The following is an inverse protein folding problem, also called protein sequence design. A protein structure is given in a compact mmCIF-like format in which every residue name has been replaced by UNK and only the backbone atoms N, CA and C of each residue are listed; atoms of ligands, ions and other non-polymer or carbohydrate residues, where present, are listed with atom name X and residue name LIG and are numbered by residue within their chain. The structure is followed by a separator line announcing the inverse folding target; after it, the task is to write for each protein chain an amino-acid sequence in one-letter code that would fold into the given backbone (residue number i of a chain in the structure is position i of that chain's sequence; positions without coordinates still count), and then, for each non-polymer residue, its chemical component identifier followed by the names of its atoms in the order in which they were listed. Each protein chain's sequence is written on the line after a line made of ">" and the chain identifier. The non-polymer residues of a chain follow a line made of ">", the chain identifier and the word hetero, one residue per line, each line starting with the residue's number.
data_IF_715777385036
#
_entry.id   IF_715777385036
#
_cell.length_a   1.000
_cell.length_b   1.000
_cell.length_c   1.000
_cell.angle_alpha   90.00
_cell.angle_beta   90.00
_cell.angle_gamma   90.00
#
_symmetry.space_group_name_H-M   'P 1'
#
loop_
_entity.id
_entity.type
_entity.pdbx_description
1 polymer ?
#
# COMPACT_ATOMS: atom_id res chain seq x y z
N UNK A 1 -15.43 -34.30 -7.60
CA UNK A 1 -15.08 -33.86 -6.38
C UNK A 1 -13.45 -33.29 -6.73
N UNK A 2 -13.45 -31.87 -6.09
CA UNK A 2 -12.94 -31.18 -6.45
C UNK A 2 -11.16 -32.24 -5.96
N UNK A 3 -10.28 -31.58 -6.66
CA UNK A 3 -8.83 -32.31 -6.25
C UNK A 3 -8.26 -31.26 -4.92
N UNK A 4 -7.41 -31.65 -3.90
CA UNK A 4 -6.81 -31.24 -3.38
C UNK A 4 -5.76 -30.47 -3.47
N UNK A 5 -5.35 -30.45 -4.93
CA UNK A 5 -4.23 -29.60 -5.41
C UNK A 5 -5.05 -28.43 -6.23
N UNK A 6 -6.42 -28.46 -6.58
CA UNK A 6 -7.29 -27.77 -6.98
C UNK A 6 -7.95 -26.60 -6.32
N UNK A 7 -8.00 -27.05 -4.79
CA UNK A 7 -8.23 -26.02 -3.48
C UNK A 7 -7.25 -25.42 -2.77
N UNK A 8 -6.38 -26.15 -3.09
CA UNK A 8 -4.56 -25.04 -2.51
C UNK A 8 -4.71 -24.10 -3.76
N UNK A 9 -4.78 -24.42 -5.01
CA UNK A 9 -4.51 -23.19 -5.89
C UNK A 9 -5.79 -22.52 -5.57
N UNK A 10 -6.78 -22.89 -5.23
CA UNK A 10 -8.22 -21.88 -5.39
C UNK A 10 -7.73 -20.76 -3.70
N UNK A 11 -7.30 -21.21 -2.67
CA UNK A 11 -6.85 -20.82 -1.89
C UNK A 11 -5.97 -19.74 -1.70
N UNK A 12 -5.20 -19.86 -2.36
CA UNK A 12 -3.66 -19.18 -3.32
C UNK A 12 -4.08 -18.36 -4.00
N UNK A 13 -4.63 -18.25 -4.95
CA UNK A 13 -6.30 -17.54 -5.67
C UNK A 13 -6.81 -15.86 -4.82
N UNK A 14 -7.24 -16.97 -3.68
CA UNK A 14 -7.71 -15.76 -3.31
C UNK A 14 -6.69 -15.01 -2.47
N UNK A 15 -5.77 -15.74 -1.98
CA UNK A 15 -4.50 -14.76 -1.03
C UNK A 15 -3.94 -14.17 -2.26
N UNK A 16 -3.58 -14.61 -3.15
CA UNK A 16 -3.22 -13.51 -4.63
C UNK A 16 -4.05 -12.26 -4.52
N UNK A 17 -5.02 -12.22 -4.55
CA UNK A 17 -6.40 -11.61 -4.59
C UNK A 17 -6.27 -10.00 -3.75
N UNK A 18 -6.46 -10.84 -2.15
CA UNK A 18 -5.88 -10.49 -1.07
C UNK A 18 -4.96 -9.14 -0.94
N UNK A 19 -3.71 -9.92 -1.36
CA UNK A 19 -2.52 -9.55 -1.40
C UNK A 19 -2.25 -7.83 -2.59
N UNK A 20 -3.00 -7.98 -3.44
CA UNK A 20 -3.02 -6.81 -4.84
C UNK A 20 -3.82 -5.73 -4.14
N UNK A 21 -5.09 -5.95 -3.45
CA UNK A 21 -5.96 -5.64 -3.13
C UNK A 21 -4.96 -4.59 -2.12
N UNK A 22 -4.60 -5.33 -0.92
CA UNK A 22 -3.92 -4.67 0.56
C UNK A 22 -2.26 -3.63 -0.42
N UNK A 23 -1.68 -4.32 -1.51
CA UNK A 23 -0.73 -3.43 -2.03
C UNK A 23 -1.28 -2.16 -2.24
N UNK A 24 -2.04 -2.14 -3.69
CA UNK A 24 -2.53 -1.10 -4.21
C UNK A 24 -3.29 0.23 -3.52
N UNK A 25 -3.74 -0.49 -2.20
CA UNK A 25 -4.97 0.46 -1.12
C UNK A 25 -3.48 0.65 -0.75
N UNK A 26 -2.21 0.54 0.14
CA UNK A 26 -1.07 1.07 0.74
C UNK A 26 -0.26 1.84 -0.08
N UNK A 27 0.04 1.63 -1.37
CA UNK A 27 0.19 2.64 -2.70
C UNK A 27 -0.50 4.07 -2.59
N UNK A 28 -1.64 3.80 -2.71
CA UNK A 28 -2.54 5.23 -2.88
C UNK A 28 -2.82 5.38 -1.69
N UNK A 29 -2.73 5.21 -0.62
CA UNK A 29 -2.31 5.91 0.80
C UNK A 29 -1.03 6.47 1.16
N UNK A 30 0.03 6.13 0.20
CA UNK A 30 1.31 6.49 0.31
C UNK A 30 1.50 7.69 -0.58
N UNK A 31 0.92 8.16 -1.57
CA UNK A 31 0.38 9.16 -2.76
C UNK A 31 -0.40 9.63 -1.97
N UNK A 32 -1.43 10.08 -1.56
CA UNK A 32 -2.17 10.71 -0.57
C UNK A 32 -1.46 11.38 0.61
N UNK A 33 -0.57 10.42 1.07
CA UNK A 33 -0.01 11.38 2.14
C UNK A 33 1.29 12.14 1.87
N UNK A 34 1.73 11.67 0.24
CA UNK A 34 3.14 12.73 -0.55
C UNK A 34 2.10 13.58 -0.64
N UNK A 35 1.24 13.79 -1.22
CA UNK A 35 0.60 14.91 -1.60
C UNK A 35 -0.05 15.68 -0.41
N UNK A 36 -0.63 15.58 0.40
CA UNK A 36 -0.39 16.43 1.78
C UNK A 36 1.17 16.66 2.12
N UNK A 37 2.11 16.03 2.01
CA UNK A 37 3.33 17.07 2.53
C UNK A 37 3.78 18.10 1.52
N UNK A 38 3.07 17.65 0.52
CA UNK A 38 3.82 18.88 -0.68
C UNK A 38 2.09 20.23 -0.63
N UNK A 39 1.37 20.33 -0.24
CA UNK A 39 0.24 20.24 -0.21
C UNK A 39 0.18 21.73 0.92
N UNK A 40 0.99 21.07 2.18
CA UNK A 40 1.29 21.82 3.13
C UNK A 40 2.90 22.54 3.02
N UNK A 41 3.72 21.71 2.76
CA UNK A 41 5.20 22.01 2.49
C UNK A 41 5.71 23.37 1.47
N UNK A 42 5.06 23.32 0.45
CA UNK A 42 4.99 24.56 -0.75
C UNK A 42 4.79 25.48 0.06
N UNK A 43 3.33 25.69 0.31
CA UNK A 43 2.86 27.36 0.82
C UNK A 43 4.04 27.76 2.05
N UNK A 44 4.00 26.62 2.67
CA UNK A 44 5.19 26.73 3.87
C UNK A 44 6.22 27.75 4.03
N UNK A 45 6.82 26.76 2.67
CA UNK A 45 8.07 27.68 2.25
C UNK A 45 7.97 29.23 1.47
N UNK A 46 7.13 29.31 0.50
CA UNK A 46 6.73 30.57 0.33
C UNK A 46 6.63 31.59 1.14
N UNK A 47 5.39 31.26 2.52
CA UNK A 47 4.86 32.32 3.39
C UNK A 47 6.06 32.78 4.20
N UNK A 48 6.72 31.73 4.58
CA UNK A 48 7.94 32.14 5.27
C UNK A 48 9.15 32.72 4.44
N UNK A 49 9.55 32.88 3.27
CA UNK A 49 10.35 33.72 2.58
C UNK A 49 9.37 35.12 2.34
N UNK A 50 8.57 35.16 2.11
CA UNK A 50 7.69 36.40 1.93
C UNK A 50 7.76 36.92 3.30
N UNK A 51 7.24 36.22 4.47
CA UNK A 51 7.22 36.97 6.08
C UNK A 51 8.72 37.01 6.42
N UNK A 52 10.02 36.77 6.13
CA UNK A 52 11.47 37.26 6.52
C UNK A 52 11.32 38.81 5.28
N UNK A 53 10.57 39.18 4.65
CA UNK A 53 10.98 40.42 3.84
C UNK A 53 10.13 41.16 4.82
N UNK A 54 8.70 41.31 5.07
CA UNK A 54 8.01 41.77 5.56
C UNK A 54 8.21 41.95 7.17
N UNK A 55 9.23 41.51 7.73
CA UNK A 55 9.43 41.13 9.26
C UNK A 55 8.91 42.06 10.22
N UNK A 56 9.05 43.21 9.63
CA UNK A 56 9.21 44.42 10.42
C UNK A 56 7.73 45.28 10.38
N UNK A 57 6.84 44.72 9.45
CA UNK A 57 5.48 44.97 9.12
C UNK A 57 4.02 44.52 10.02
N UNK A 58 3.44 45.04 10.25
CA UNK A 58 2.15 43.87 10.94
C UNK A 58 1.23 42.84 10.23
N UNK A 59 2.05 43.02 8.73
CA UNK A 59 1.41 41.90 7.95
C UNK A 59 2.74 40.68 7.70
N UNK A 60 4.03 41.08 8.42
CA UNK A 60 4.68 39.78 8.97
C UNK A 60 4.90 39.02 9.70
N UNK A 61 3.44 39.58 11.02
CA UNK A 61 3.86 38.73 12.08
C UNK A 61 1.59 37.66 11.63
N UNK A 62 1.52 38.41 10.84
CA UNK A 62 0.80 37.50 10.03
C UNK A 62 0.83 36.26 9.76
N UNK A 63 1.80 36.52 8.73
CA UNK A 63 2.98 35.73 7.72
C UNK A 63 3.48 34.40 8.91
N UNK A 64 3.70 35.08 10.30
CA UNK A 64 4.67 34.41 10.98
C UNK A 64 3.25 32.89 11.74
N UNK A 65 2.42 33.84 12.05
CA UNK A 65 1.10 33.08 12.57
C UNK A 65 0.94 32.03 11.63
N UNK A 66 0.91 31.87 10.49
CA UNK A 66 0.49 30.88 9.01
C UNK A 66 2.16 29.98 9.04
N UNK A 67 2.69 30.66 9.30
CA UNK A 67 4.03 29.88 8.93
C UNK A 67 4.50 28.63 10.36
N UNK A 68 3.62 29.14 11.46
CA UNK A 68 3.45 28.45 12.72
C UNK A 68 2.64 27.23 12.71
N UNK A 69 1.18 27.62 12.02
CA UNK A 69 0.33 26.69 12.14
C UNK A 69 0.58 25.43 11.26
N UNK A 70 1.20 25.66 9.66
CA UNK A 70 1.28 25.02 8.94
C UNK A 70 2.43 24.36 9.04
N UNK A 71 3.61 25.03 9.79
CA UNK A 71 4.63 23.64 10.45
C UNK A 71 4.33 23.20 11.71
N UNK A 72 3.20 23.23 12.17
CA UNK A 72 2.51 22.75 13.21
C UNK A 72 1.83 21.44 12.67
N UNK A 73 0.81 21.57 11.61
CA UNK A 73 0.61 20.65 11.22
C UNK A 73 1.06 19.60 10.83
N UNK A 74 2.00 19.82 9.74
CA UNK A 74 3.25 19.23 8.94
C UNK A 74 3.96 18.05 10.24
N UNK A 75 4.22 18.75 11.49
CA UNK A 75 4.77 17.60 12.30
C UNK A 75 3.86 17.10 13.12
N UNK A 76 2.60 17.79 13.40
CA UNK A 76 1.84 16.16 13.88
C UNK A 76 0.71 15.65 13.04
N UNK A 77 0.71 15.70 11.69
CA UNK A 77 0.43 14.90 10.92
C UNK A 77 0.94 13.82 10.52
N UNK A 78 2.65 13.74 10.69
CA UNK A 78 4.05 13.03 10.14
C UNK A 78 4.05 12.67 9.17
N UNK A 79 3.42 13.57 8.10
CA UNK A 79 2.84 13.06 7.19
C UNK A 79 4.23 12.27 5.84
N UNK A 80 5.31 12.35 6.13
CA UNK A 80 6.17 11.84 5.48
C UNK A 80 6.27 10.28 6.05
N UNK A 81 6.01 10.18 7.93
CA UNK A 81 6.61 9.01 8.23
C UNK A 81 5.26 8.23 7.97
N UNK A 82 4.06 8.43 7.42
CA UNK A 82 2.90 8.22 7.07
C UNK A 82 3.17 7.40 5.79
N UNK A 83 3.64 8.41 4.98
CA UNK A 83 3.87 8.17 3.49
C UNK A 83 4.45 6.68 3.22
N UNK A 84 5.96 6.93 4.27
CA UNK A 84 6.87 5.86 4.39
C UNK A 84 6.81 4.77 4.82
N UNK A 85 5.76 4.87 5.74
CA UNK A 85 4.91 3.42 6.18
C UNK A 85 4.37 2.46 4.99
N UNK A 86 3.29 3.48 4.59
CA UNK A 86 2.29 2.92 3.86
C UNK A 86 3.01 2.57 2.68
N UNK A 87 3.84 3.22 1.60
CA UNK A 87 5.21 3.03 0.42
C UNK A 87 5.59 1.19 1.03
N UNK A 88 6.06 1.16 2.08
CA UNK A 88 6.87 0.09 2.68
C UNK A 88 6.14 -1.13 2.53
N UNK A 89 4.81 -1.23 3.30
CA UNK A 89 3.81 -2.20 3.52
C UNK A 89 3.17 -2.15 2.37
N UNK A 90 2.80 -1.35 1.35
CA UNK A 90 2.83 -1.64 -0.40
C UNK A 90 3.65 -2.55 -0.99
N UNK A 91 4.65 -2.40 -0.81
CA UNK A 91 6.22 -3.36 -1.88
C UNK A 91 5.61 -4.58 -0.83
N UNK A 92 5.97 -4.49 0.83
CA UNK A 92 5.77 -6.52 0.94
C UNK A 92 4.32 -7.35 0.66
N UNK A 93 3.37 -6.37 0.55
CA UNK A 93 2.22 -7.06 -0.39
C UNK A 93 2.08 -7.50 -1.78
N UNK A 94 2.96 -6.53 -2.13
CA UNK A 94 3.19 -6.41 -3.95
C UNK A 94 4.31 -7.65 -3.98
N UNK A 95 5.08 -7.81 -2.97
CA UNK A 95 6.14 -9.48 -2.99
C UNK A 95 5.37 -10.52 -2.75
N UNK A 96 4.33 -10.59 -1.22
CA UNK A 96 3.50 -11.89 -1.33
C UNK A 96 2.59 -12.07 -2.38
N UNK A 97 2.07 -11.16 -3.14
CA UNK A 97 1.42 -11.36 -4.73
C UNK A 97 1.99 -11.96 -5.52
N UNK A 98 3.32 -11.36 -5.66
CA UNK A 98 4.21 -11.80 -6.75
C UNK A 98 4.41 -13.73 -6.01
N UNK A 99 5.21 -13.67 -5.11
CA UNK A 99 5.84 -15.12 -4.48
C UNK A 99 4.28 -16.25 -4.75
N UNK A 100 2.88 -15.94 -4.23
CA UNK A 100 1.53 -16.28 -4.03
C UNK A 100 1.44 -16.68 -6.39
N UNK A 101 1.43 -15.99 -6.60
CA UNK A 101 1.38 -16.12 -8.12
C UNK A 101 2.78 -16.95 -8.35
N UNK A 102 4.04 -17.11 -8.33
CA UNK A 102 4.76 -17.99 -8.95
C UNK A 102 4.26 -19.28 -7.93
N UNK A 103 3.57 -19.26 -7.34
CA UNK A 103 3.12 -20.39 -6.54
C UNK A 103 2.20 -21.03 -7.37
N UNK A 104 0.95 -20.56 -7.62
CA UNK A 104 0.83 -20.80 -8.53
C UNK A 104 0.49 -21.11 -9.94
N UNK A 105 1.02 -20.71 -10.25
CA UNK A 105 1.92 -20.68 -12.09
C UNK A 105 2.86 -21.89 -12.12
N UNK A 106 3.61 -21.93 -11.05
CA UNK A 106 4.95 -22.84 -10.94
C UNK A 106 4.54 -24.31 -10.33
N UNK A 107 4.21 -24.15 -9.33
CA UNK A 107 4.28 -24.87 -8.37
C UNK A 107 2.79 -25.92 -8.12
N UNK A 108 1.73 -25.58 -8.13
CA UNK A 108 0.39 -26.08 -8.12
C UNK A 108 0.26 -26.59 -9.29
N UNK A 109 1.18 -26.88 -10.60
CA UNK A 109 1.10 -27.36 -11.82
C UNK A 109 1.41 -29.08 -11.63
N UNK A 110 0.77 -30.24 -12.29
CA UNK A 110 1.22 -31.43 -12.03
C UNK A 110 2.35 -31.80 -12.63
N UNK A 111 2.71 -30.98 -13.36
CA UNK A 111 4.06 -31.68 -14.09
C UNK A 111 5.21 -31.39 -13.14
N UNK A 112 5.18 -31.09 -12.33
CA UNK A 112 6.84 -30.59 -11.02
C UNK A 112 6.31 -31.79 -10.01
N UNK A 113 5.69 -32.36 -9.99
CA UNK A 113 5.49 -33.69 -8.97
C UNK A 113 5.59 -33.65 -7.58
N UNK A 114 5.24 -32.70 -7.30
CA UNK A 114 5.04 -32.21 -5.77
C UNK A 114 4.25 -32.92 -5.12
N UNK A 115 4.81 -32.94 -4.14
CA UNK A 115 3.29 -33.90 -3.15
C UNK A 115 2.65 -32.63 -2.62
N UNK A 116 1.40 -32.92 -2.65
CA UNK A 116 0.11 -32.19 -1.66
C UNK A 116 0.12 -31.60 -0.86
N UNK A 117 0.81 -32.23 0.41
CA UNK A 117 1.55 -32.37 1.72
C UNK A 117 2.35 -30.78 1.65
N UNK A 118 3.15 -31.19 0.92
CA UNK A 118 4.59 -29.96 0.43
C UNK A 118 4.13 -28.75 -0.09
N UNK A 119 3.12 -28.96 -0.75
CA UNK A 119 2.06 -27.59 -1.43
C UNK A 119 1.28 -27.28 -0.19
N UNK A 120 1.19 -27.59 0.72
CA UNK A 120 -0.11 -27.05 1.86
C UNK A 120 1.01 -26.33 2.71
N UNK A 121 1.88 -26.99 3.42
CA UNK A 121 3.09 -26.39 4.08
C UNK A 121 3.26 -25.04 3.15
N UNK A 122 3.60 -24.63 2.24
CA UNK A 122 4.21 -23.52 1.49
C UNK A 122 2.96 -22.45 1.66
N UNK A 123 1.57 -23.21 1.01
CA UNK A 123 0.33 -22.09 1.31
C UNK A 123 0.12 -21.45 2.48
N UNK A 124 0.40 -22.49 3.70
CA UNK A 124 0.21 -22.21 5.20
C UNK A 124 1.33 -21.05 5.53
N UNK A 125 2.87 -20.80 4.98
CA UNK A 125 3.77 -19.91 4.84
C UNK A 125 3.29 -18.76 4.30
N UNK A 126 2.68 -18.75 3.24
CA UNK A 126 2.32 -17.59 2.94
C UNK A 126 1.25 -16.74 3.25
N UNK A 127 0.23 -17.44 4.04
CA UNK A 127 -0.84 -17.14 4.91
C UNK A 127 -0.16 -16.50 5.88
N UNK A 128 0.62 -17.53 6.72
CA UNK A 128 1.43 -16.93 7.87
C UNK A 128 1.91 -15.61 7.49
N UNK A 129 2.85 -15.46 6.47
CA UNK A 129 3.31 -14.08 6.40
C UNK A 129 2.24 -13.09 6.07
N UNK A 130 1.08 -13.11 5.22
CA UNK A 130 0.04 -12.69 5.43
C UNK A 130 -0.54 -11.70 6.19
N UNK A 131 -1.09 -12.66 7.50
CA UNK A 131 -0.94 -12.56 8.86
C UNK A 131 -0.18 -11.56 9.88
N UNK A 132 1.31 -11.54 9.56
CA UNK A 132 2.05 -10.66 9.93
C UNK A 132 2.31 -9.80 9.37
N UNK A 133 1.68 -9.23 8.27
CA UNK A 133 1.90 -7.61 7.61
C UNK A 133 0.36 -7.35 8.01
N UNK A 134 -0.66 -7.87 8.00
CA UNK A 134 -1.98 -7.19 8.57
C UNK A 134 -1.44 -6.72 9.77
N UNK A 135 -0.88 -7.60 10.47
CA UNK A 135 -0.49 -7.52 12.42
C UNK A 135 0.28 -6.15 12.06
N UNK A 136 1.30 -5.84 11.43
CA UNK A 136 1.84 -4.71 11.63
C UNK A 136 1.74 -3.59 10.56
N UNK A 137 1.03 -3.42 9.85
CA UNK A 137 1.12 -2.42 8.79
C UNK A 137 -0.65 -1.63 9.11
N UNK A 138 0.15 -0.10 8.58
CA UNK A 138 -1.39 0.64 8.90
C UNK A 138 -2.42 0.40 8.12
N UNK A 139 -3.25 0.99 8.76
CA UNK A 139 -4.94 0.60 8.10
C UNK A 139 -5.09 1.54 6.88
N UNK A 140 -5.40 0.47 5.94
CA UNK A 140 -5.51 1.77 4.62
C UNK A 140 -7.01 2.27 4.89
N UNK A 141 -6.97 3.45 4.50
CA UNK A 141 -7.90 4.78 4.64
C UNK A 141 -8.77 4.29 3.48
N UNK A 142 -10.01 4.80 3.85
CA UNK A 142 -11.23 4.37 2.96
C UNK A 142 -11.08 4.49 1.68
N UNK A 143 -10.83 5.60 1.76
CA UNK A 143 -10.98 6.50 0.46
C UNK A 143 -9.60 5.94 -0.69
N UNK A 144 -8.69 5.22 -0.21
CA UNK A 144 -7.11 4.70 -0.37
C UNK A 144 -7.64 3.28 -1.13
N UNK A 145 -8.53 2.72 -0.52
CA UNK A 145 -9.24 1.65 -0.50
C UNK A 145 -9.94 1.46 -1.57
N UNK A 146 -11.11 2.57 -1.72
CA UNK A 146 -11.74 2.66 -3.12
C UNK A 146 -11.61 2.85 -4.42
N UNK A 147 -10.11 3.61 -4.31
CA UNK A 147 -9.57 4.01 -5.24
C UNK A 147 -8.81 2.60 -5.58
N UNK A 148 -8.14 1.88 -5.20
CA UNK A 148 -7.93 0.50 -5.52
C UNK A 148 -8.55 -0.20 -6.21
N UNK A 149 -9.96 -0.26 -5.40
CA UNK A 149 -10.80 -1.44 -6.31
C UNK A 149 -11.11 -1.05 -7.11
N UNK A 150 -11.33 0.47 -7.47
CA UNK A 150 -11.45 0.90 -8.97
C UNK A 150 -10.32 0.52 -10.32
N UNK A 151 -9.26 1.06 -9.16
CA UNK A 151 -7.93 0.65 -10.13
C UNK A 151 -8.09 -0.66 -10.82
N UNK A 152 -8.11 -1.58 -9.87
CA UNK A 152 -7.88 -3.09 -10.52
C UNK A 152 -9.06 -3.73 -11.04
N UNK A 153 -10.43 -2.96 -10.93
CA UNK A 153 -11.60 -3.33 -12.22
C UNK A 153 -11.50 -2.74 -13.04
N UNK A 154 -10.70 -1.70 -13.27
CA UNK A 154 -9.83 -1.06 -14.82
C UNK A 154 -8.49 -1.80 -15.23
N UNK A 155 -8.51 -2.92 -14.30
CA UNK A 155 -7.20 -3.63 -15.25
C UNK A 155 -6.00 -3.36 -14.66
N UNK A 156 -5.95 -2.21 -13.48
CA UNK A 156 -4.71 -2.36 -13.22
C UNK A 156 -4.12 -3.43 -12.15
N UNK A 157 -3.40 -3.95 -12.33
CA UNK A 157 -2.72 -5.16 -12.05
C UNK A 157 -3.62 -6.27 -12.24
N UNK A 158 -4.18 -6.81 -13.64
CA UNK A 158 -4.96 -7.17 -14.27
C UNK A 158 -4.37 -8.98 -13.48
N UNK A 159 -4.66 -9.53 -13.08
CA UNK A 159 -4.47 -11.04 -12.80
C UNK A 159 -5.08 -11.73 -14.35
N UNK A 160 -4.28 -12.12 -15.00
CA UNK A 160 -4.52 -12.56 -16.55
C UNK A 160 -5.69 -13.44 -16.38
N UNK A 161 -6.74 -13.84 -15.82
CA UNK A 161 -7.69 -14.86 -16.13
C UNK A 161 -8.08 -15.66 -17.19
N UNK A 162 -6.69 -15.44 -18.10
CA UNK A 162 -6.08 -16.37 -18.95
C UNK A 162 -5.59 -17.40 -18.47
N UNK A 163 -5.75 -18.26 -17.59
CA UNK A 163 -5.65 -19.56 -16.99
C UNK A 163 -6.73 -20.16 -17.36
N UNK A 164 -7.04 -20.51 -18.22
CA UNK A 164 -8.45 -21.87 -18.89
C UNK A 164 -7.61 -23.18 -18.49
#
# INVERSE_FOLDING_TARGET
>A
MISIRENIKEEARKLAICALYSSKGHFYAAEYWKRLHYWLGVPLTIVSAVGVYYSVEPIGHMLSCMVFVLSSLLTFLNTQKNRDSHFYSGELYDELYNQTRQFMRIECMDEFGQKDEELKIKLDRLYDRKYKLDKFSLQIPKHAYEKAKKGIKQGEGSFDDKLD
#
